data_IF_320871725515
#
_entry.id   IF_320871725515
#
_cell.length_a   1.000
_cell.length_b   1.000
_cell.length_c   1.000
_cell.angle_alpha   90.00
_cell.angle_beta   90.00
_cell.angle_gamma   90.00
#
_symmetry.space_group_name_H-M   'P 1'
#
loop_
_entity.id
_entity.type
_entity.pdbx_description
1 polymer ?
#
# COMPACT_ATOMS: atom_id res chain seq x y z
N UNK A 1 -1.64 -21.80 1.10
CA UNK A 1 -1.36 -21.40 2.11
C UNK A 1 -1.88 -21.63 3.47
N UNK A 2 -1.65 -21.66 4.19
CA UNK A 2 -2.38 -21.59 5.91
C UNK A 2 -3.08 -20.37 6.02
N UNK A 3 -4.69 -20.77 6.43
CA UNK A 3 -5.37 -19.31 7.46
C UNK A 3 -4.18 -18.79 8.06
N UNK A 4 -3.49 -19.60 8.88
CA UNK A 4 -2.34 -19.19 9.73
C UNK A 4 -1.47 -17.88 9.13
N UNK A 5 -1.16 -18.65 8.06
CA UNK A 5 -0.02 -17.58 7.10
C UNK A 5 -0.76 -16.46 6.98
N UNK A 6 -1.80 -16.59 6.52
CA UNK A 6 -2.39 -15.26 5.80
C UNK A 6 -2.86 -14.21 7.44
N UNK A 7 -3.00 -14.42 8.60
CA UNK A 7 -3.28 -13.98 9.80
C UNK A 7 -1.39 -13.40 10.31
N UNK A 8 -0.72 -14.08 9.85
CA UNK A 8 0.64 -13.79 10.20
C UNK A 8 1.34 -12.17 9.55
N UNK A 9 0.18 -12.04 8.20
CA UNK A 9 0.74 -11.07 7.25
C UNK A 9 0.01 -9.68 8.11
N UNK A 10 -1.09 -10.22 8.32
CA UNK A 10 -2.04 -9.00 8.92
C UNK A 10 -1.66 -8.29 10.37
N UNK A 11 -1.54 -6.54 9.80
CA UNK A 11 -0.82 -5.72 10.83
C UNK A 11 -2.00 -5.65 11.85
N UNK A 12 -1.50 -6.17 13.11
CA UNK A 12 -1.68 -6.60 14.46
C UNK A 12 -3.01 -5.42 14.77
N UNK A 13 -3.04 -3.88 14.15
CA UNK A 13 -4.12 -2.99 14.60
C UNK A 13 -5.57 -2.99 14.17
N UNK A 14 -5.57 -4.49 13.14
CA UNK A 14 -6.85 -4.57 12.64
C UNK A 14 -7.43 -5.66 14.34
N UNK A 15 -6.81 -5.98 15.26
CA UNK A 15 -7.37 -7.22 15.83
C UNK A 15 -7.75 -5.68 17.29
N UNK A 16 -7.21 -4.70 17.00
CA UNK A 16 -7.46 -3.99 18.13
C UNK A 16 -9.04 -3.44 18.52
N UNK A 17 -9.95 -3.78 19.55
CA UNK A 17 -10.89 -3.36 19.79
C UNK A 17 -11.19 -2.30 20.70
N UNK A 18 -12.20 -1.58 20.55
CA UNK A 18 -12.44 -0.40 21.51
C UNK A 18 -10.94 0.28 21.81
N UNK A 19 -9.87 0.62 21.03
CA UNK A 19 -8.71 1.51 20.71
C UNK A 19 -7.68 0.82 21.68
N UNK A 20 -7.73 -0.73 22.19
CA UNK A 20 -7.09 -1.39 22.93
C UNK A 20 -6.55 -2.21 22.16
N UNK A 21 -5.36 -2.67 21.66
CA UNK A 21 -4.29 -3.43 21.29
C UNK A 21 -4.94 -5.07 21.88
N UNK A 22 -4.63 -6.28 21.02
CA UNK A 22 -4.53 -7.55 21.70
C UNK A 22 -2.51 -7.37 22.66
N UNK A 23 -2.63 -7.95 23.37
CA UNK A 23 -1.26 -8.44 23.63
C UNK A 23 -0.35 -9.34 22.84
N UNK A 24 0.43 -8.43 22.18
CA UNK A 24 1.48 -9.28 21.16
C UNK A 24 1.69 -10.69 21.52
N UNK A 25 1.81 -10.98 22.76
CA UNK A 25 2.12 -12.66 23.26
C UNK A 25 0.26 -13.52 22.76
N UNK A 26 -0.37 -12.73 23.44
CA UNK A 26 -2.09 -13.34 23.29
C UNK A 26 -2.18 -13.45 21.37
N UNK A 27 -1.88 -12.24 20.79
CA UNK A 27 -2.10 -12.31 19.46
C UNK A 27 -0.83 -13.57 18.59
N UNK A 28 0.44 -13.67 18.66
CA UNK A 28 1.03 -14.76 18.17
C UNK A 28 0.52 -16.36 18.64
N UNK A 29 0.11 -16.46 20.23
CA UNK A 29 -0.53 -17.74 20.16
C UNK A 29 -2.19 -18.20 19.73
N UNK A 30 -2.95 -17.01 19.96
CA UNK A 30 -4.27 -17.10 19.11
C UNK A 30 -3.62 -17.34 17.32
N UNK A 31 -2.71 -16.98 16.56
CA UNK A 31 -2.50 -16.85 15.19
C UNK A 31 -1.84 -18.24 15.01
N UNK A 32 -1.37 -19.17 16.32
CA UNK A 32 -1.07 -20.76 15.78
C UNK A 32 -1.93 -21.47 16.35
N UNK A 33 -2.44 -21.19 17.51
CA UNK A 33 -4.42 -21.61 17.25
C UNK A 33 -5.22 -21.92 16.66
N UNK A 34 -5.81 -23.24 16.20
CA UNK A 34 -6.95 -23.38 15.29
C UNK A 34 -8.36 -22.46 15.94
N UNK A 35 -8.69 -22.64 16.98
CA UNK A 35 -9.67 -22.01 17.28
C UNK A 35 -9.55 -20.26 17.46
N UNK A 36 -8.14 -19.48 17.74
CA UNK A 36 -7.60 -18.43 17.78
C UNK A 36 -7.54 -18.47 16.64
N UNK A 37 -7.12 -18.75 15.53
CA UNK A 37 -7.14 -18.03 13.80
C UNK A 37 -8.96 -18.12 13.79
N UNK A 38 -9.53 -19.16 13.50
CA UNK A 38 -11.10 -18.67 13.23
C UNK A 38 -11.52 -17.56 14.22
N UNK A 39 -11.25 -17.28 15.38
CA UNK A 39 -11.28 -16.08 16.11
C UNK A 39 -11.12 -14.87 15.44
N UNK A 40 -9.96 -14.95 14.94
CA UNK A 40 -9.04 -13.71 14.28
C UNK A 40 -9.87 -13.49 12.91
N UNK A 41 -10.08 -14.47 12.40
CA UNK A 41 -10.61 -14.19 10.94
C UNK A 41 -12.52 -13.33 11.09
N UNK A 42 -13.01 -14.26 11.66
CA UNK A 42 -14.30 -13.67 12.44
C UNK A 42 -13.98 -12.44 12.82
N UNK A 43 -13.37 -11.75 13.67
CA UNK A 43 -13.31 -10.35 13.97
C UNK A 43 -12.77 -9.69 12.53
N UNK A 44 -11.93 -10.00 11.90
CA UNK A 44 -11.57 -9.35 10.07
C UNK A 44 -12.91 -9.05 9.68
N UNK A 45 -13.89 -9.96 9.82
CA UNK A 45 -15.32 -10.28 8.93
C UNK A 45 -16.08 -9.20 9.53
N UNK A 46 -16.52 -9.32 11.02
CA UNK A 46 -16.82 -8.13 11.93
C UNK A 46 -16.78 -6.74 11.33
N UNK A 47 -15.20 -6.12 11.35
CA UNK A 47 -14.84 -5.23 10.64
C UNK A 47 -15.53 -4.86 9.30
N UNK A 48 -15.81 -5.80 8.53
CA UNK A 48 -16.02 -5.97 6.80
C UNK A 48 -14.51 -5.57 6.38
N UNK A 49 -13.62 -5.90 6.87
CA UNK A 49 -12.17 -5.89 6.23
C UNK A 49 -11.80 -6.89 5.70
N UNK A 50 -12.10 -8.49 5.24
CA UNK A 50 -11.79 -9.17 4.54
C UNK A 50 -13.46 -10.34 4.00
N UNK A 51 -13.90 -9.93 3.74
CA UNK A 51 -15.21 -10.18 3.20
C UNK A 51 -15.02 -10.62 1.89
N UNK A 52 -14.53 -9.76 0.64
CA UNK A 52 -14.43 -11.05 -0.31
C UNK A 52 -13.03 -11.69 0.00
N UNK A 53 -12.07 -11.60 0.42
CA UNK A 53 -10.74 -12.20 0.76
C UNK A 53 -10.98 -13.84 1.36
N UNK A 54 -12.07 -13.61 2.28
CA UNK A 54 -12.18 -14.71 3.13
C UNK A 54 -13.57 -15.49 2.46
N UNK A 55 -14.46 -15.16 1.45
CA UNK A 55 -15.49 -15.48 1.06
C UNK A 55 -15.19 -17.18 0.63
N UNK A 56 -16.06 -17.94 0.78
CA UNK A 56 -15.65 -19.34 0.34
C UNK A 56 -15.66 -18.88 -0.99
N UNK A 57 -14.53 -19.92 -1.74
CA UNK A 57 -14.82 -20.37 -3.35
C UNK A 57 -15.17 -21.88 -3.61
N UNK A 58 -15.87 -21.93 -4.66
CA UNK A 58 -15.69 -23.61 -5.30
C UNK A 58 -14.44 -23.87 -5.60
N UNK A 59 -14.10 -24.97 -4.68
CA UNK A 59 -13.00 -25.72 -5.15
C UNK A 59 -11.67 -25.16 -3.95
N UNK A 60 -11.65 -25.03 -3.14
CA UNK A 60 -11.06 -25.14 -1.99
C UNK A 60 -9.56 -24.50 -1.87
N UNK A 61 -9.21 -23.88 -1.82
CA UNK A 61 -8.06 -23.41 -1.85
C UNK A 61 -7.30 -21.99 -1.60
N UNK A 62 -6.33 -21.55 -0.64
CA UNK A 62 -6.06 -20.26 -0.34
C UNK A 62 -6.33 -19.06 -1.22
N UNK A 63 -7.07 -17.63 -0.54
CA UNK A 63 -7.14 -16.83 -1.72
C UNK A 63 -6.18 -16.76 -2.60
N UNK A 64 -6.45 -16.43 -3.97
CA UNK A 64 -5.46 -16.40 -4.96
C UNK A 64 -4.82 -15.12 -4.86
N UNK A 65 -5.13 -14.18 -4.49
CA UNK A 65 -4.48 -12.89 -4.58
C UNK A 65 -3.37 -12.62 -3.63
N UNK A 66 -3.89 -13.29 -2.31
CA UNK A 66 -2.29 -13.55 -1.39
C UNK A 66 -1.53 -14.30 -2.36
N UNK A 67 -1.23 -15.56 -2.73
CA UNK A 67 -0.05 -16.44 -3.21
C UNK A 67 0.02 -15.83 -4.44
N UNK A 68 -0.82 -14.96 -5.44
CA UNK A 68 -0.22 -14.12 -6.16
C UNK A 68 0.69 -12.53 -6.10
N UNK A 69 0.17 -11.76 -4.86
CA UNK A 69 0.52 -11.11 -4.05
C UNK A 69 1.38 -10.82 -2.57
N UNK A 70 2.83 -11.94 -2.95
CA UNK A 70 3.59 -12.03 -1.35
C UNK A 70 3.91 -10.45 -1.22
N UNK A 71 3.81 -10.19 0.29
CA UNK A 71 3.70 -8.56 1.10
C UNK A 71 5.00 -7.90 0.60
N UNK A 72 6.50 -8.63 0.23
CA UNK A 72 7.58 -7.85 -0.60
C UNK A 72 7.16 -7.30 -1.56
N UNK A 73 6.15 -8.12 -2.98
CA UNK A 73 6.29 -7.60 -4.43
C UNK A 73 5.07 -6.62 -4.27
N UNK A 74 4.16 -6.58 -2.70
CA UNK A 74 3.07 -5.87 -2.68
C UNK A 74 3.74 -4.66 -2.35
N UNK A 75 4.52 -4.69 -1.66
CA UNK A 75 4.88 -3.28 -0.51
C UNK A 75 6.03 -2.67 -2.14
N UNK A 76 6.32 -3.18 -2.96
CA UNK A 76 6.84 -2.35 -4.18
C UNK A 76 6.23 -1.97 -5.02
N UNK A 77 5.42 -2.39 -5.19
CA UNK A 77 3.96 -2.13 -6.02
C UNK A 77 3.53 -0.84 -5.64
N UNK A 78 3.30 -0.73 -4.45
CA UNK A 78 2.39 0.49 -3.33
C UNK A 78 3.61 1.63 -3.58
N UNK A 79 5.10 1.56 -3.08
CA UNK A 79 5.75 2.16 -3.37
C UNK A 79 5.81 2.81 -5.01
N UNK A 80 6.05 2.37 -5.71
CA UNK A 80 5.94 2.46 -7.30
C UNK A 80 4.60 3.55 -7.74
N UNK A 81 3.54 3.17 -7.62
CA UNK A 81 2.14 3.55 -7.70
C UNK A 81 2.33 5.17 -6.84
N UNK A 82 2.91 5.16 -5.28
CA UNK A 82 3.21 6.24 -4.49
C UNK A 82 3.78 7.01 -5.20
N UNK A 83 4.96 7.08 -5.96
CA UNK A 83 6.24 7.64 -6.71
C UNK A 83 5.12 8.44 -7.69
N UNK A 84 4.69 7.20 -8.57
CA UNK A 84 3.78 7.62 -9.76
C UNK A 84 2.91 8.38 -9.71
N UNK A 85 2.05 8.16 -8.62
CA UNK A 85 1.11 9.48 -7.69
C UNK A 85 1.69 10.62 -7.72
N UNK A 86 2.28 10.81 -7.23
CA UNK A 86 3.61 12.22 -6.74
C UNK A 86 4.06 12.62 -8.54
N UNK A 87 4.20 12.26 -9.07
CA UNK A 87 4.64 12.44 -10.66
C UNK A 87 5.17 14.21 -11.08
N UNK A 88 3.82 14.57 -10.91
CA UNK A 88 3.68 15.73 -11.33
C UNK A 88 4.48 16.57 -10.28
N UNK A 89 4.45 16.33 -8.99
CA UNK A 89 4.87 17.50 -8.10
C UNK A 89 7.01 17.36 -8.08
N UNK A 90 6.97 15.77 -8.46
CA UNK A 90 8.47 15.28 -8.92
C UNK A 90 9.36 16.28 -10.07
N UNK A 91 8.24 16.07 -11.07
CA UNK A 91 8.92 16.73 -11.97
C UNK A 91 8.65 18.31 -12.41
N UNK A 92 7.85 18.61 -11.15
CA UNK A 92 7.89 20.37 -11.36
C UNK A 92 8.71 20.80 -9.80
N UNK A 93 9.50 20.09 -9.31
CA UNK A 93 10.43 20.40 -8.62
C UNK A 93 11.57 20.86 -9.06
N UNK A 94 12.11 21.84 -8.77
CA UNK A 94 13.63 22.38 -9.26
C UNK A 94 14.41 22.89 -8.03
N UNK A 95 14.32 22.88 -6.95
CA UNK A 95 15.13 22.95 -5.46
C UNK A 95 15.72 22.08 -5.56
N UNK A 96 17.61 22.46 -5.59
CA UNK A 96 18.92 21.77 -5.61
C UNK A 96 17.89 20.62 -4.41
N UNK A 97 17.98 21.01 -3.00
CA UNK A 97 17.98 19.91 -2.41
C UNK A 97 16.79 18.98 -1.91
N UNK A 98 15.62 19.58 -2.43
CA UNK A 98 14.16 18.81 -2.48
C UNK A 98 14.67 17.52 -3.49
N UNK A 99 15.48 17.79 -4.86
CA UNK A 99 15.43 16.80 -5.96
C UNK A 99 17.18 15.93 -5.34
N UNK A 100 17.70 16.84 -4.77
CA UNK A 100 19.22 16.02 -4.55
C UNK A 100 18.20 14.20 -3.25
N UNK A 101 17.45 14.90 -2.26
CA UNK A 101 17.20 13.64 -1.77
C UNK A 101 16.02 12.83 -2.05
N UNK A 102 14.98 13.33 -2.55
CA UNK A 102 14.38 12.44 -3.82
C UNK A 102 15.05 11.38 -4.70
N UNK A 103 16.06 11.82 -5.09
CA UNK A 103 16.75 10.98 -6.18
C UNK A 103 17.82 9.90 -5.09
N UNK A 104 17.94 10.25 -3.96
CA UNK A 104 19.01 9.50 -3.13
C UNK A 104 17.95 8.76 -2.35
N UNK A 105 17.19 8.94 -2.01
CA UNK A 105 15.64 7.81 -1.16
C UNK A 105 15.33 6.90 -2.29
N UNK A 106 14.84 7.52 -3.76
CA UNK A 106 13.78 6.92 -4.68
C UNK A 106 14.76 5.87 -5.65
N UNK A 107 15.97 6.14 -5.45
CA UNK A 107 16.57 5.52 -6.76
C UNK A 107 16.31 5.20 -7.80
N UNK A 108 16.23 4.20 -8.10
CA UNK A 108 15.43 3.53 -8.91
C UNK A 108 14.27 3.90 -9.81
N UNK A 109 13.15 4.03 -8.51
CA UNK A 109 11.79 4.57 -9.19
C UNK A 109 11.42 5.80 -9.37
N UNK A 110 12.79 6.70 -8.96
CA UNK A 110 12.69 8.45 -9.21
C UNK A 110 12.67 8.29 -10.87
N UNK A 111 13.35 7.49 -11.41
CA UNK A 111 13.14 7.38 -13.18
C UNK A 111 11.65 6.89 -13.80
N UNK A 112 10.72 6.01 -12.92
CA UNK A 112 9.45 5.95 -13.03
C UNK A 112 8.79 7.24 -12.66
N UNK A 113 9.03 8.19 -11.95
CA UNK A 113 7.81 9.35 -11.83
C UNK A 113 8.44 10.18 -12.96
N UNK A 114 9.78 9.96 -13.38
CA UNK A 114 10.44 11.29 -14.48
C UNK A 114 9.71 10.65 -15.87
N UNK A 115 9.54 9.32 -16.38
CA UNK A 115 9.14 8.82 -17.48
C UNK A 115 7.73 9.72 -18.26
N UNK A 116 7.53 9.79 -18.82
CA UNK A 116 6.08 10.20 -19.48
C UNK A 116 5.28 9.21 -20.68
N UNK A 117 5.97 7.93 -20.57
CA UNK A 117 5.64 7.41 -21.35
C UNK A 117 4.54 6.49 -20.59
N UNK A 118 4.78 6.32 -19.45
CA UNK A 118 3.85 5.87 -18.38
C UNK A 118 2.54 6.47 -17.92
N UNK A 119 2.96 7.71 -17.91
CA UNK A 119 2.11 8.53 -17.29
C UNK A 119 1.88 10.23 -17.65
N UNK A 120 1.66 11.21 -17.96
CA UNK A 120 2.04 12.35 -18.68
C UNK A 120 1.76 13.22 -17.10
N UNK A 121 1.43 12.63 -16.32
CA UNK A 121 1.10 13.26 -14.71
C UNK A 121 0.41 14.53 -14.89
N UNK A 122 -0.79 14.50 -15.89
CA UNK A 122 -1.63 15.41 -15.84
C UNK A 122 -2.58 15.05 -14.72
N UNK A 123 -3.15 15.83 -13.94
CA UNK A 123 -4.04 16.04 -12.66
C UNK A 123 -4.76 17.28 -12.83
N UNK A 124 -6.17 16.73 -12.06
CA UNK A 124 -6.96 18.15 -11.88
C UNK A 124 -6.53 18.91 -11.09
N UNK A 125 -6.25 20.57 -11.08
CA UNK A 125 -6.07 21.47 -9.99
C UNK A 125 -6.45 21.31 -8.67
N UNK A 126 -7.91 20.29 -8.08
CA UNK A 126 -8.06 20.42 -6.98
C UNK A 126 -7.15 19.23 -6.14
N UNK A 127 -6.83 18.37 -7.04
CA UNK A 127 -5.83 17.17 -6.99
C UNK A 127 -4.01 17.76 -6.78
N UNK A 128 -3.89 18.66 -7.25
CA UNK A 128 -2.66 19.09 -7.75
C UNK A 128 -2.71 19.62 -6.40
N UNK A 129 -3.63 20.58 -5.91
CA UNK A 129 -3.39 21.35 -4.76
C UNK A 129 -3.39 21.36 -3.58
N UNK A 130 -3.92 19.87 -3.61
CA UNK A 130 -4.21 18.88 -1.97
C UNK A 130 -2.73 18.58 -2.06
N UNK A 131 -2.13 17.60 -3.32
CA UNK A 131 -0.67 16.83 -3.36
C UNK A 131 0.07 17.89 -3.14
N UNK A 132 0.34 19.47 -3.12
CA UNK A 132 1.26 20.37 -2.89
C UNK A 132 1.33 20.40 -1.71
N UNK A 133 -0.05 20.72 -1.06
CA UNK A 133 0.30 21.36 0.51
C UNK A 133 0.48 20.04 1.26
N UNK A 134 0.58 18.59 1.21
CA UNK A 134 1.02 17.84 1.69
C UNK A 134 2.78 17.88 1.23
N UNK A 135 2.81 18.11 -0.13
CA UNK A 135 4.94 17.76 -0.33
C UNK A 135 4.95 19.07 0.62
N UNK A 136 4.84 20.15 0.43
CA UNK A 136 5.03 21.31 1.78
C UNK A 136 5.38 21.66 2.90
N UNK A 137 4.35 20.15 3.19
CA UNK A 137 4.67 19.99 4.67
C UNK A 137 5.64 18.80 4.97
N UNK A 138 5.71 18.15 4.15
CA UNK A 138 6.57 16.53 4.21
C UNK A 138 7.79 17.75 4.05
N UNK A 139 8.32 18.57 3.34
CA UNK A 139 9.59 19.14 3.16
C UNK A 139 9.46 20.03 4.17
N UNK A 140 9.15 20.73 4.45
CA UNK A 140 9.23 21.29 6.22
C UNK A 140 9.53 20.60 7.38
N UNK A 141 8.79 19.39 7.61
CA UNK A 141 9.51 17.94 7.75
C UNK A 141 10.50 17.59 8.19
N UNK A 142 10.99 17.58 7.05
CA UNK A 142 12.23 16.38 6.56
C UNK A 142 13.76 17.63 6.77
N UNK A 143 13.08 18.92 6.56
CA UNK A 143 14.24 19.94 7.07
C UNK A 143 14.64 20.23 8.21
N UNK A 144 13.81 19.73 9.06
CA UNK A 144 14.44 18.97 10.56
C UNK A 144 15.13 18.11 10.92
N UNK A 145 14.56 17.03 9.86
CA UNK A 145 15.29 15.77 10.21
C UNK A 145 15.96 15.55 8.55
N UNK A 146 17.77 15.86 8.89
CA UNK A 146 18.01 15.81 7.65
C UNK A 146 18.98 14.14 7.19
N UNK A 147 18.75 13.46 7.83
CA UNK A 147 19.39 12.09 7.94
C UNK A 147 17.99 11.13 7.76
N UNK A 148 16.80 11.26 7.98
CA UNK A 148 15.43 10.41 7.91
C UNK A 148 14.94 10.64 6.87
N UNK A 149 14.43 9.90 5.44
CA UNK A 149 13.46 9.89 4.82
C UNK A 149 12.34 8.76 4.63
N UNK A 150 11.91 8.23 5.83
CA UNK A 150 11.00 7.95 6.71
C UNK A 150 9.61 8.48 6.40
N UNK A 151 9.81 9.68 6.66
CA UNK A 151 8.88 10.60 6.28
C UNK A 151 8.21 10.36 4.38
N UNK A 152 9.29 10.72 3.88
CA UNK A 152 8.75 10.96 2.16
C UNK A 152 8.49 8.98 1.98
N UNK A 153 9.31 8.07 3.07
CA UNK A 153 8.29 6.94 1.96
C UNK A 153 7.06 6.61 2.60
N UNK A 154 6.57 7.18 4.50
CA UNK A 154 5.40 7.15 4.68
C UNK A 154 4.60 7.85 3.74
N UNK A 155 4.22 8.91 3.24
CA UNK A 155 3.29 9.91 2.54
C UNK A 155 3.06 9.29 1.06
N UNK A 156 4.52 8.59 0.57
CA UNK A 156 4.18 8.09 -1.02
C UNK A 156 3.68 6.73 -0.58
N UNK A 157 3.92 5.95 -0.06
CA UNK A 157 3.50 4.45 0.05
C UNK A 157 1.77 4.44 0.69
N UNK A 158 1.61 5.79 1.55
CA UNK A 158 0.11 5.93 2.01
C UNK A 158 -0.69 6.38 0.84
N UNK A 159 -0.34 7.14 -0.44
CA UNK A 159 -0.85 7.42 -1.45
C UNK A 159 -1.04 5.90 -2.58
N UNK A 160 0.09 5.34 -2.35
CA UNK A 160 0.42 4.48 -2.99
C UNK A 160 -0.75 2.88 -3.50
N UNK A 161 -0.91 3.24 -1.76
CA UNK A 161 -2.22 1.87 -0.99
C UNK A 161 -3.54 2.58 -1.63
N UNK A 162 -3.37 3.99 -1.36
CA UNK A 162 -4.77 4.43 -1.45
C UNK A 162 -5.63 4.84 -3.29
N UNK A 163 -4.17 4.31 -4.13
CA UNK A 163 -4.63 3.95 -5.63
C UNK A 163 -4.67 2.86 -5.83
N UNK A 164 -3.93 1.54 -5.28
CA UNK A 164 -4.05 0.46 -5.38
C UNK A 164 -5.68 -0.12 -5.16
N UNK A 165 -5.59 0.29 -3.80
CA UNK A 165 -7.00 0.06 -2.89
C UNK A 165 -8.37 0.50 -4.18
N UNK A 166 -8.21 1.35 -4.29
CA UNK A 166 -9.48 2.04 -5.50
C UNK A 166 -9.29 1.32 -6.81
N UNK A 167 -8.25 1.26 -7.08
CA UNK A 167 -8.29 0.02 -8.45
C UNK A 167 -8.81 -1.27 -8.10
N UNK A 168 -8.45 -1.77 -6.93
CA UNK A 168 -8.95 -3.03 -7.10
C UNK A 168 -10.49 -3.10 -6.60
N UNK A 169 -10.84 -2.02 -5.96
CA UNK A 169 -12.19 -1.96 -5.75
C UNK A 169 -13.09 -2.37 -7.04
N UNK A 170 -12.64 -1.71 -8.22
CA UNK A 170 -13.58 -1.63 -9.15
C UNK A 170 -13.30 -3.66 -9.56
N UNK A 171 -11.98 -4.18 -9.92
CA UNK A 171 -11.19 -5.63 -10.41
C UNK A 171 -10.87 -6.68 -9.33
N UNK A 172 -10.68 -6.37 -8.48
CA UNK A 172 -9.77 -7.59 -8.01
C UNK A 172 -10.37 -6.92 -6.19
N UNK A 173 -11.43 -7.07 -5.81
CA UNK A 173 -11.89 -6.69 -4.26
C UNK A 173 -11.02 -7.63 -3.46
N UNK A 174 -10.74 -8.50 -3.14
CA UNK A 174 -9.97 -9.30 -2.60
C UNK A 174 -8.08 -8.75 -2.72
N UNK A 175 -7.45 -8.45 -3.54
CA UNK A 175 -6.49 -7.25 -3.54
C UNK A 175 -6.59 -6.01 -2.64
N UNK A 176 -7.48 -5.56 -2.77
CA UNK A 176 -7.83 -4.23 -2.33
C UNK A 176 -7.79 -4.28 -0.74
N UNK A 177 -8.33 -5.10 -0.35
CA UNK A 177 -8.41 -6.00 1.31
C UNK A 177 -7.50 -6.99 1.52
N UNK A 178 -6.55 -7.43 0.95
CA UNK A 178 -5.04 -7.71 1.48
C UNK A 178 -4.30 -6.84 1.55
N UNK A 179 -4.12 -5.22 0.51
CA UNK A 179 -3.44 -4.66 0.92
C UNK A 179 -3.84 -3.93 2.09
N UNK A 180 -5.05 -3.75 2.56
CA UNK A 180 -5.49 -2.86 3.98
C UNK A 180 -5.26 -3.91 4.86
N UNK A 181 -5.65 -4.87 4.81
CA UNK A 181 -4.97 -5.91 5.91
C UNK A 181 -3.69 -5.97 6.03
N UNK A 182 -2.27 -5.85 5.16
CA UNK A 182 -1.19 -5.35 5.54
C UNK A 182 -0.16 -4.27 6.64
N UNK A 183 -1.55 -3.46 6.72
CA UNK A 183 -1.14 -1.99 7.04
C UNK A 183 -2.32 -1.55 8.34
N UNK A 184 -1.81 -0.47 9.15
CA UNK A 184 -2.55 -0.47 10.18
C UNK A 184 -4.20 -0.32 9.52
N UNK A 185 -4.94 -0.10 10.32
CA UNK A 185 -6.50 0.64 9.53
C UNK A 185 -5.83 2.03 9.99
N UNK A 186 -6.34 2.95 8.35
CA UNK A 186 -6.00 3.98 8.16
C UNK A 186 -7.78 4.83 7.39
N UNK A 187 -7.36 5.71 7.72
CA UNK A 187 -8.74 6.77 6.65
C UNK A 187 -8.03 6.42 4.95
N UNK A 188 -8.69 6.42 4.20
CA UNK A 188 -7.98 6.23 2.93
C UNK A 188 -7.90 7.82 2.10
N UNK A 189 -6.99 7.84 1.90
CA UNK A 189 -7.13 8.91 1.41
C UNK A 189 -7.67 8.54 -0.40
N UNK A 190 -8.12 9.73 -0.72
CA UNK A 190 -8.71 9.50 -2.34
C UNK A 190 -7.29 9.18 -3.73
N UNK A 191 -7.33 8.16 -4.31
CA UNK A 191 -6.65 7.88 -5.32
C UNK A 191 -7.19 8.67 -6.33
N UNK A 192 -5.74 8.88 -6.94
CA UNK A 192 -6.66 9.44 -8.37
C UNK A 192 -5.39 9.05 -10.06
N UNK A 193 -4.74 8.37 -9.80
CA UNK A 193 -4.10 7.87 -10.69
C UNK A 193 -5.33 7.22 -11.92
N UNK A 194 -4.97 7.04 -13.20
CA UNK A 194 -5.78 6.84 -14.29
C UNK A 194 -5.52 5.28 -14.51
N UNK A 195 -6.40 4.61 -14.74
CA UNK A 195 -6.25 2.96 -14.38
C UNK A 195 -5.59 2.20 -15.42
N UNK A 196 -5.04 3.26 -16.58
CA UNK A 196 -3.86 2.32 -17.61
C UNK A 196 -2.64 2.04 -16.73
N UNK A 197 -2.02 3.17 -16.54
CA UNK A 197 -0.90 3.24 -15.62
C UNK A 197 -1.07 2.44 -14.44
N UNK A 198 -1.70 2.30 -13.48
CA UNK A 198 -2.08 1.29 -12.55
C UNK A 198 -2.22 0.08 -12.86
N UNK A 199 -2.37 -0.20 -14.12
CA UNK A 199 -2.87 -2.12 -14.65
C UNK A 199 -1.33 -2.11 -15.04
N UNK A 200 -0.66 -1.50 -15.83
CA UNK A 200 0.78 -1.56 -16.43
C UNK A 200 1.77 -1.67 -15.29
N UNK A 201 1.33 -1.61 -14.26
CA UNK A 201 2.60 -1.27 -12.81
C UNK A 201 2.14 -3.09 -12.31
N UNK A 202 0.58 -3.17 -12.29
CA UNK A 202 0.14 -4.28 -11.69
C UNK A 202 0.78 -5.41 -12.49
N UNK A 203 0.75 -4.89 -13.74
CA UNK A 203 1.04 -6.17 -14.66
C UNK A 203 2.21 -7.01 -14.74
N UNK A 204 3.48 -5.48 -14.52
CA UNK A 204 5.00 -5.65 -14.24
C UNK A 204 5.14 -5.90 -13.53
N UNK A 205 4.72 -5.87 -11.76
CA UNK A 205 5.11 -6.54 -10.81
C UNK A 205 4.38 -8.29 -10.63
N UNK A 206 3.42 -8.08 -11.54
CA UNK A 206 3.12 -9.66 -11.39
C UNK A 206 3.74 -10.93 -12.21
N UNK A 207 4.49 -10.18 -13.52
CA UNK A 207 5.08 -11.12 -14.24
C UNK A 207 6.33 -11.38 -13.97
N UNK A 208 6.60 -10.34 -13.02
CA UNK A 208 8.27 -10.40 -12.59
C UNK A 208 8.33 -11.90 -11.47
N UNK A 209 8.96 -12.60 -11.88
CA UNK A 209 9.48 -13.71 -10.84
C UNK A 209 10.56 -13.08 -10.32
N UNK A 210 10.29 -13.26 -8.63
CA UNK A 210 10.78 -13.10 -7.63
C UNK A 210 12.58 -13.75 -7.64
N UNK A 211 13.50 -13.37 -7.84
CA UNK A 211 14.49 -14.37 -7.82
C UNK A 211 14.28 -15.05 -6.27
N UNK A 212 14.91 -16.30 -6.53
CA UNK A 212 14.33 -16.87 -5.06
C UNK A 212 15.52 -16.70 -4.11
#
# INVERSE_FOLDING_TARGET
>A
MSLQAVLAEVDPGWFARTGESLDPRLLASARRSRLGSRLLARMLLEAGAADALLAPRPGGATPTAILRWPRAKLNRLVRDLGVLAYAPLIRAEVRREPVRRIKKALGGSYLLALDPTIWDARVDRHVHDRLRGEWDALFAQLAGQPEDDAPLFAVLERQGRAELRRWAAERDRPLGEWVALQHPPEELVRGHLPEKPVLLLATHHETRREAA
#
